data_IF_058941300943
#
_entry.id   IF_058941300943
#
_cell.length_a   1.000
_cell.length_b   1.000
_cell.length_c   1.000
_cell.angle_alpha   90.00
_cell.angle_beta   90.00
_cell.angle_gamma   90.00
#
_symmetry.space_group_name_H-M   'P 1'
#
loop_
_entity.id
_entity.type
_entity.pdbx_description
1 polymer ?
#
# COMPACT_ATOMS: atom_id res chain seq x y z
N UNK A 1 27.23 -9.37 6.46
CA UNK A 1 26.16 -9.31 7.00
C UNK A 1 26.12 -7.66 6.74
N UNK A 2 27.41 -7.18 6.76
CA UNK A 2 27.21 -5.18 6.78
C UNK A 2 27.70 -4.90 5.53
N UNK A 3 28.13 -5.55 4.76
CA UNK A 3 28.68 -5.57 3.13
C UNK A 3 27.37 -5.73 2.29
N UNK A 4 26.40 -6.62 2.32
CA UNK A 4 25.59 -6.34 1.11
C UNK A 4 24.37 -5.91 1.35
N UNK A 5 24.19 -5.00 2.84
CA UNK A 5 23.42 -3.68 2.28
C UNK A 5 24.33 -2.46 1.59
N UNK A 6 25.16 -2.26 1.43
CA UNK A 6 26.02 -1.61 0.95
C UNK A 6 25.65 -1.35 -0.17
N UNK A 7 26.02 -2.50 -0.77
CA UNK A 7 25.93 -3.12 -2.48
C UNK A 7 24.96 -2.91 -3.28
N UNK A 8 24.29 -2.34 -3.15
CA UNK A 8 22.88 -2.38 -3.63
C UNK A 8 22.35 -0.42 -3.93
N UNK A 9 22.90 0.08 -3.56
CA UNK A 9 23.18 1.88 -3.03
C UNK A 9 23.53 2.60 -4.43
N UNK A 10 24.71 1.60 -4.93
CA UNK A 10 25.39 2.49 -6.46
C UNK A 10 25.16 1.75 -7.34
N UNK A 11 24.54 1.73 -8.13
CA UNK A 11 24.46 1.13 -9.57
C UNK A 11 23.65 1.82 -10.50
N UNK A 12 24.34 2.50 -11.39
CA UNK A 12 23.97 3.42 -12.86
C UNK A 12 22.40 4.09 -13.16
N UNK A 13 23.15 5.74 -13.45
CA UNK A 13 21.97 6.61 -13.36
C UNK A 13 21.26 6.23 -14.59
N UNK A 14 20.07 5.54 -13.93
CA UNK A 14 19.21 5.56 -15.41
C UNK A 14 18.04 6.74 -15.35
N UNK A 15 17.20 7.07 -16.36
CA UNK A 15 16.33 8.10 -16.37
C UNK A 15 15.54 8.81 -16.10
N UNK A 16 15.48 9.97 -15.00
CA UNK A 16 14.88 10.51 -14.08
C UNK A 16 13.38 10.04 -14.45
N UNK A 17 13.01 9.07 -13.39
CA UNK A 17 11.95 8.08 -13.35
C UNK A 17 11.12 8.99 -12.82
N UNK A 18 9.91 9.35 -12.87
CA UNK A 18 8.81 10.41 -12.47
C UNK A 18 8.29 9.93 -10.82
N UNK A 19 9.01 10.51 -9.86
CA UNK A 19 8.79 10.36 -8.86
C UNK A 19 6.97 10.37 -8.70
N UNK A 20 6.25 9.03 -9.07
CA UNK A 20 4.76 9.15 -8.51
C UNK A 20 4.07 8.88 -7.13
N UNK A 21 4.73 10.38 -6.90
CA UNK A 21 4.10 10.24 -5.24
C UNK A 21 2.45 10.32 -5.30
N UNK A 22 1.78 9.57 -6.03
CA UNK A 22 0.17 9.44 -5.93
C UNK A 22 0.38 8.36 -4.70
N UNK A 23 0.12 8.38 -3.87
CA UNK A 23 -0.18 7.82 -2.81
C UNK A 23 -0.32 8.45 -1.51
N UNK A 24 0.67 9.48 -1.23
CA UNK A 24 0.64 10.13 -0.29
C UNK A 24 0.65 11.73 -0.32
N UNK A 25 -0.31 12.08 -0.69
CA UNK A 25 -0.64 13.98 -0.55
C UNK A 25 -1.38 13.75 1.12
N UNK A 26 -0.13 14.43 1.96
CA UNK A 26 -0.64 14.86 3.08
C UNK A 26 -1.76 14.75 3.21
N UNK A 27 -2.66 14.45 3.85
CA UNK A 27 -3.58 15.30 4.28
C UNK A 27 -3.38 16.23 4.83
N UNK A 28 -3.34 17.19 4.80
CA UNK A 28 -3.42 18.53 5.56
C UNK A 28 -4.70 18.92 6.24
N UNK A 29 -4.39 18.49 7.81
CA UNK A 29 -5.51 19.28 8.10
C UNK A 29 -5.80 20.26 8.47
N UNK A 30 -5.23 20.98 7.96
CA UNK A 30 -5.58 22.82 7.82
C UNK A 30 -5.97 23.14 6.80
N UNK A 31 -5.91 21.90 5.44
CA UNK A 31 -6.83 22.68 4.18
C UNK A 31 -8.20 21.85 4.47
N UNK A 32 -9.28 23.29 5.07
CA UNK A 32 -10.67 23.66 4.76
C UNK A 32 -11.54 22.90 5.72
N UNK A 33 -11.93 23.87 6.75
CA UNK A 33 -12.85 23.53 7.05
C UNK A 33 -13.02 25.68 6.27
N UNK A 34 -13.06 25.33 5.07
CA UNK A 34 -13.72 26.18 3.69
C UNK A 34 -14.92 26.17 3.99
N UNK A 35 -16.49 27.24 4.62
CA UNK A 35 -17.60 27.03 4.77
C UNK A 35 -17.88 26.60 3.26
N UNK A 36 -19.09 25.58 3.59
CA UNK A 36 -19.23 24.80 2.57
C UNK A 36 -19.57 25.17 1.01
N UNK A 37 -18.87 25.51 0.31
CA UNK A 37 -18.70 26.22 -0.86
C UNK A 37 -19.93 25.56 -1.95
N UNK A 38 -21.21 26.39 -1.83
CA UNK A 38 -22.24 25.69 -2.65
C UNK A 38 -21.64 24.76 -3.91
N UNK A 39 -21.89 23.19 -3.44
CA UNK A 39 -21.68 22.50 -4.68
C UNK A 39 -22.97 22.88 -5.75
N UNK A 40 -22.46 23.26 -6.57
CA UNK A 40 -23.09 23.77 -7.79
C UNK A 40 -22.93 22.23 -8.07
N UNK A 41 -23.51 21.61 -7.72
CA UNK A 41 -24.99 20.65 -8.28
C UNK A 41 -24.75 20.87 -10.02
N UNK A 42 -23.41 20.25 -10.91
CA UNK A 42 -23.49 20.23 -12.60
C UNK A 42 -24.81 19.31 -12.58
N UNK A 43 -25.32 19.49 -12.26
CA UNK A 43 -26.52 19.03 -13.44
C UNK A 43 -26.00 19.37 -14.78
N UNK A 44 -26.02 18.53 -15.47
CA UNK A 44 -25.49 17.99 -17.26
C UNK A 44 -27.32 17.90 -17.29
N UNK A 45 -27.72 18.84 -17.59
CA UNK A 45 -28.91 19.64 -18.45
C UNK A 45 -29.31 18.20 -19.40
N UNK A 46 -28.74 17.55 -20.13
CA UNK A 46 -28.95 16.18 -20.91
C UNK A 46 -28.59 15.03 -19.45
N UNK A 47 -29.95 14.58 -19.21
CA UNK A 47 -30.20 13.44 -18.47
C UNK A 47 -29.36 12.20 -18.38
N UNK A 48 -28.16 12.19 -19.30
CA UNK A 48 -27.49 11.09 -19.99
C UNK A 48 -26.66 10.55 -18.32
N UNK A 49 -26.74 9.32 -18.46
CA UNK A 49 -25.91 8.76 -16.88
C UNK A 49 -24.63 8.82 -17.23
N UNK A 50 -23.82 9.47 -16.92
CA UNK A 50 -22.33 9.66 -16.94
C UNK A 50 -21.60 7.68 -17.28
N UNK A 51 -20.91 7.80 -18.22
CA UNK A 51 -20.31 6.36 -18.93
C UNK A 51 -18.80 6.39 -17.90
N UNK A 52 -18.93 5.31 -17.43
CA UNK A 52 -17.95 5.01 -17.06
C UNK A 52 -17.35 3.34 -17.35
N UNK A 53 -16.18 3.66 -18.26
CA UNK A 53 -15.08 2.50 -18.75
C UNK A 53 -14.49 1.58 -17.86
N UNK A 54 -15.02 0.32 -17.85
CA UNK A 54 -14.50 -0.08 -16.61
C UNK A 54 -13.41 -1.44 -17.49
N UNK A 55 -12.01 -1.70 -16.94
CA UNK A 55 -11.81 -2.89 -17.74
C UNK A 55 -11.30 -4.02 -16.37
N UNK A 56 -11.34 -5.01 -16.58
CA UNK A 56 -11.16 -6.12 -15.65
C UNK A 56 -9.34 -6.40 -16.01
N UNK A 57 -9.06 -6.28 -15.22
CA UNK A 57 -7.66 -6.58 -15.33
C UNK A 57 -7.28 -7.97 -14.76
N UNK A 58 -6.43 -8.88 -15.48
CA UNK A 58 -6.10 -9.93 -14.64
C UNK A 58 -4.59 -9.59 -14.05
N UNK A 59 -4.54 -10.00 -12.81
CA UNK A 59 -3.55 -9.73 -12.27
C UNK A 59 -2.73 -11.17 -12.09
N UNK A 60 -1.16 -11.17 -12.20
CA UNK A 60 -0.48 -11.36 -12.45
C UNK A 60 -0.05 -11.31 -11.16
N UNK A 61 -0.27 -13.00 -10.47
CA UNK A 61 0.64 -13.09 -8.79
C UNK A 61 1.78 -13.00 -8.78
N UNK A 62 2.29 -12.32 -7.80
CA UNK A 62 3.30 -11.49 -6.83
C UNK A 62 3.89 -10.58 -7.67
N UNK A 63 3.37 -9.60 -8.81
CA UNK A 63 4.40 -8.62 -9.25
C UNK A 63 4.64 -7.52 -8.16
N UNK A 64 3.87 -7.19 -7.34
CA UNK A 64 4.52 -6.41 -6.14
C UNK A 64 5.23 -6.45 -4.94
N UNK A 65 5.66 -7.98 -5.13
CA UNK A 65 6.13 -8.67 -4.12
C UNK A 65 7.64 -7.99 -3.93
N UNK A 66 7.74 -8.01 -2.49
CA UNK A 66 9.36 -7.26 -2.39
C UNK A 66 9.69 -5.51 -2.91
N UNK A 67 8.73 -5.26 -4.06
CA UNK A 67 8.78 -3.64 -4.09
C UNK A 67 8.30 -2.29 -2.82
N UNK A 68 8.04 -2.63 -2.21
CA UNK A 68 8.11 -1.80 -0.32
C UNK A 68 8.60 -1.80 -0.20
N UNK A 69 9.72 -0.41 0.10
CA UNK A 69 10.50 0.00 1.11
C UNK A 69 10.42 1.23 1.86
N UNK A 70 11.13 0.85 3.30
CA UNK A 70 10.70 2.22 3.73
C UNK A 70 12.19 2.96 3.94
N UNK A 71 11.50 4.55 3.64
CA UNK A 71 13.12 5.63 4.00
C UNK A 71 13.34 4.83 5.26
N UNK A 72 14.62 4.87 5.73
CA UNK A 72 15.37 4.81 7.44
C UNK A 72 15.75 6.29 6.98
N UNK A 73 15.21 7.44 6.04
CA UNK A 73 15.46 8.94 6.72
C UNK A 73 14.14 9.21 6.94
N UNK A 74 13.32 9.64 6.35
CA UNK A 74 11.81 9.95 6.32
C UNK A 74 10.68 9.07 7.41
N UNK A 75 11.27 7.19 6.82
CA UNK A 75 10.21 6.61 7.69
C UNK A 75 9.35 6.25 6.53
N UNK A 76 9.35 6.80 5.64
CA UNK A 76 7.78 7.27 4.33
C UNK A 76 8.22 5.52 3.79
N UNK A 77 6.77 4.94 3.61
CA UNK A 77 6.83 3.62 2.89
C UNK A 77 6.80 4.20 1.22
N UNK A 78 7.13 3.32 0.28
CA UNK A 78 7.46 3.72 -0.97
C UNK A 78 7.08 2.35 -1.34
N UNK A 79 6.06 2.18 -2.29
CA UNK A 79 6.03 1.23 -3.41
C UNK A 79 6.51 1.54 -4.74
N UNK A 80 7.77 1.12 -5.35
CA UNK A 80 8.39 1.09 -6.02
C UNK A 80 7.42 0.20 -7.14
N UNK A 81 6.66 1.09 -7.62
CA UNK A 81 6.02 0.58 -8.90
C UNK A 81 6.26 0.73 -10.47
N UNK A 82 6.23 -0.06 -11.12
CA UNK A 82 6.46 0.12 -12.79
C UNK A 82 5.45 1.48 -13.37
N UNK A 83 5.56 2.64 -13.80
CA UNK A 83 5.06 3.49 -14.36
C UNK A 83 3.47 2.71 -14.85
N UNK A 84 3.95 1.71 -15.66
CA UNK A 84 3.25 0.45 -16.19
C UNK A 84 2.04 -0.06 -15.77
N UNK A 85 2.39 -0.37 -14.00
CA UNK A 85 1.86 -1.03 -13.44
C UNK A 85 0.14 -0.35 -12.98
N UNK A 86 -0.92 -0.87 -13.07
CA UNK A 86 -1.85 -0.59 -13.19
C UNK A 86 -2.72 -0.19 -11.54
N UNK A 87 -3.21 0.92 -11.92
CA UNK A 87 -3.97 1.13 -10.85
C UNK A 87 -5.31 0.95 -10.00
N UNK A 88 -5.45 0.07 -9.66
CA UNK A 88 -6.99 -0.60 -9.78
C UNK A 88 -7.47 -0.28 -8.53
N UNK A 89 -8.32 0.66 -9.49
CA UNK A 89 -9.32 1.61 -8.10
C UNK A 89 -10.76 0.72 -7.80
N UNK A 90 -11.20 -0.02 -8.21
CA UNK A 90 -12.21 -1.35 -7.61
C UNK A 90 -12.04 -2.77 -7.30
N UNK A 91 -12.37 -3.17 -6.67
CA UNK A 91 -12.32 -4.99 -6.12
C UNK A 91 -13.76 -5.19 -5.80
N UNK A 92 -14.28 -6.39 -7.31
CA UNK A 92 -15.50 -7.03 -7.56
C UNK A 92 -14.72 -8.37 -6.26
N UNK A 93 -15.74 -8.39 -5.72
CA UNK A 93 -15.90 -9.82 -4.68
C UNK A 93 -16.75 -11.10 -5.02
N UNK A 94 -17.47 -10.71 -6.29
CA UNK A 94 -18.52 -11.66 -6.86
C UNK A 94 -17.89 -11.99 -8.19
N UNK A 95 -16.53 -12.03 -8.68
CA UNK A 95 -16.00 -12.77 -9.23
C UNK A 95 -16.52 -12.38 -11.01
N UNK A 96 -16.98 -11.60 -11.26
CA UNK A 96 -17.06 -11.49 -12.57
C UNK A 96 -16.07 -10.60 -13.51
N UNK A 97 -16.26 -10.79 -14.60
CA UNK A 97 -15.55 -11.07 -16.08
C UNK A 97 -15.92 -9.67 -16.50
N UNK A 98 -17.20 -9.04 -16.23
CA UNK A 98 -17.69 -7.41 -16.54
C UNK A 98 -18.19 -7.05 -15.66
N UNK A 99 -18.39 -5.67 -15.37
CA UNK A 99 -19.21 -4.68 -14.37
C UNK A 99 -20.22 -3.84 -15.44
N UNK A 100 -21.68 -3.86 -15.46
CA UNK A 100 -22.42 -2.86 -15.79
C UNK A 100 -22.07 -1.68 -15.76
N UNK A 101 -22.39 -1.21 -17.31
CA UNK A 101 -21.76 0.33 -17.98
C UNK A 101 -22.61 1.72 -16.64
N UNK A 102 -24.01 1.08 -16.30
CA UNK A 102 -24.34 2.11 -15.83
C UNK A 102 -24.19 2.15 -14.54
N UNK A 103 -23.92 3.93 -14.02
CA UNK A 103 -23.46 4.36 -13.23
C UNK A 103 -24.66 3.94 -11.97
N UNK A 104 -25.92 3.74 -11.73
CA UNK A 104 -27.15 3.40 -10.88
C UNK A 104 -27.31 2.27 -10.64
N UNK A 105 -26.40 0.93 -11.17
CA UNK A 105 -26.89 -0.36 -10.60
C UNK A 105 -25.39 -0.58 -10.09
N UNK A 106 -23.81 0.26 -10.51
CA UNK A 106 -22.74 0.08 -9.54
C UNK A 106 -22.95 0.70 -8.39
N UNK A 107 -23.76 2.19 -8.08
CA UNK A 107 -23.99 2.76 -6.83
C UNK A 107 -24.77 1.54 -5.89
N UNK A 108 -25.66 0.74 -6.09
CA UNK A 108 -26.01 -0.21 -5.65
C UNK A 108 -25.58 -1.81 -5.40
N UNK A 109 -24.29 -1.91 -6.07
CA UNK A 109 -23.70 -3.36 -5.97
C UNK A 109 -23.28 -3.35 -4.81
N UNK A 110 -23.26 -4.11 -3.69
CA UNK A 110 -23.23 -4.40 -2.29
C UNK A 110 -21.44 -5.32 -2.52
N UNK A 111 -21.04 -5.49 -3.63
CA UNK A 111 -19.92 -6.50 -4.29
C UNK A 111 -18.11 -5.51 -4.76
N UNK A 112 -19.03 -4.33 -4.75
CA UNK A 112 -18.11 -3.39 -5.75
C UNK A 112 -17.26 -2.58 -4.29
N UNK A 113 -15.93 -2.58 -3.91
CA UNK A 113 -14.85 -2.41 -3.20
C UNK A 113 -13.67 -0.97 -3.56
N UNK A 114 -13.72 -0.15 -2.64
CA UNK A 114 -12.45 0.41 -3.18
C UNK A 114 -11.38 -0.09 -2.13
N UNK A 115 -10.23 -0.45 -3.11
CA UNK A 115 -8.82 -0.70 -2.83
C UNK A 115 -8.45 0.30 -1.49
N UNK A 116 -8.10 0.15 -0.08
CA UNK A 116 -7.10 1.20 0.38
C UNK A 116 -6.05 0.52 0.97
N UNK A 117 -4.92 1.22 0.40
CA UNK A 117 -3.43 0.48 0.67
C UNK A 117 -3.04 1.16 2.08
N UNK A 118 -2.99 -0.49 2.50
CA UNK A 118 -2.11 -0.22 4.10
C UNK A 118 -0.55 -0.63 3.91
N UNK A 119 -0.33 0.93 3.24
CA UNK A 119 1.30 0.97 3.06
C UNK A 119 2.42 0.49 4.11
N UNK A 120 2.15 0.95 5.27
CA UNK A 120 3.40 0.45 6.01
C UNK A 120 2.78 -0.94 6.50
N UNK A 121 2.15 -2.03 6.33
CA UNK A 121 1.22 -2.65 6.70
C UNK A 121 2.01 -4.11 5.37
N UNK A 122 1.90 -3.46 4.00
CA UNK A 122 2.72 -3.76 3.06
C UNK A 122 3.82 -4.08 3.36
N UNK A 123 4.46 -3.04 3.98
CA UNK A 123 5.93 -2.99 4.19
C UNK A 123 6.92 -4.18 5.29
N UNK A 124 5.77 -4.06 6.04
CA UNK A 124 5.76 -5.41 7.00
C UNK A 124 6.00 -6.43 6.40
N UNK A 125 4.54 -6.77 5.57
CA UNK A 125 4.33 -8.19 4.87
C UNK A 125 5.06 -8.85 3.81
N UNK A 126 5.55 -7.28 3.29
CA UNK A 126 7.09 -8.18 2.10
C UNK A 126 8.09 -8.43 3.09
N UNK A 127 8.66 -7.80 3.98
CA UNK A 127 10.11 -7.70 4.66
C UNK A 127 9.64 -8.64 5.50
N UNK A 128 8.44 -9.71 5.95
CA UNK A 128 8.35 -10.73 6.90
C UNK A 128 8.67 -12.15 5.86
N UNK A 129 8.19 -11.36 4.79
CA UNK A 129 8.46 -12.73 3.20
C UNK A 129 9.80 -12.96 2.97
N UNK A 130 10.23 -11.33 2.83
CA UNK A 130 11.77 -11.87 2.62
C UNK A 130 12.70 -12.57 3.59
N UNK A 131 12.18 -12.15 4.76
CA UNK A 131 13.40 -12.26 5.55
C UNK A 131 12.85 -13.58 6.06
N UNK A 132 12.31 -14.56 6.43
CA UNK A 132 11.64 -15.55 7.25
C UNK A 132 12.13 -15.94 8.37
N UNK A 133 13.12 -15.51 8.71
CA UNK A 133 14.12 -15.55 9.93
C UNK A 133 13.49 -16.35 11.25
N UNK A 134 13.39 -17.76 11.73
CA UNK A 134 12.99 -18.11 12.75
C UNK A 134 11.22 -18.75 12.56
N UNK A 135 11.00 -18.74 11.04
CA UNK A 135 9.70 -19.38 10.97
C UNK A 135 9.44 -20.52 10.50
N UNK A 136 9.12 -21.59 11.24
CA UNK A 136 8.80 -22.84 10.09
C UNK A 136 8.44 -22.79 9.12
N UNK A 137 8.93 -23.46 7.91
CA UNK A 137 8.27 -23.64 6.74
C UNK A 137 7.49 -22.36 6.27
N UNK A 138 8.39 -21.71 5.90
CA UNK A 138 8.43 -20.23 4.58
C UNK A 138 7.08 -20.58 3.64
N UNK A 139 6.77 -21.75 3.55
CA UNK A 139 5.93 -22.27 2.73
C UNK A 139 3.99 -21.48 2.79
N UNK A 140 4.02 -20.68 4.18
CA UNK A 140 2.87 -20.76 5.02
C UNK A 140 2.79 -19.81 4.83
N UNK A 141 2.11 -18.75 3.31
CA UNK A 141 1.90 -17.57 3.31
C UNK A 141 0.42 -17.12 4.27
N UNK A 142 -0.28 -17.87 4.41
CA UNK A 142 -1.75 -17.23 5.40
C UNK A 142 -0.22 -17.04 7.02
N UNK A 143 0.46 -17.76 7.05
CA UNK A 143 1.74 -17.28 8.47
C UNK A 143 1.92 -16.31 8.35
N UNK A 144 2.55 -15.63 7.29
CA UNK A 144 2.85 -14.17 6.97
C UNK A 144 2.49 -13.10 7.34
N UNK A 145 1.15 -13.60 6.26
CA UNK A 145 0.30 -12.28 6.43
C UNK A 145 -0.13 -12.27 7.82
N UNK A 146 -1.28 -13.26 8.34
CA UNK A 146 -0.99 -13.18 10.18
C UNK A 146 -0.06 -12.52 10.79
N UNK A 147 1.47 -12.48 9.95
CA UNK A 147 2.01 -11.54 11.34
C UNK A 147 2.40 -10.17 10.83
N UNK A 148 2.53 -10.20 9.59
CA UNK A 148 2.56 -8.86 9.09
C UNK A 148 0.73 -7.95 10.14
N UNK A 149 -0.83 -8.90 9.97
CA UNK A 149 -1.18 -8.15 10.56
C UNK A 149 -1.45 -8.46 12.09
N UNK A 150 -0.92 -9.39 12.70
CA UNK A 150 -0.37 -9.31 14.22
C UNK A 150 0.50 -7.90 14.56
N UNK A 151 1.31 -7.09 13.66
CA UNK A 151 2.22 -6.60 13.81
C UNK A 151 1.57 -4.80 14.56
N UNK A 152 1.84 -4.37 15.76
CA UNK A 152 1.62 -2.92 15.81
C UNK A 152 2.25 -1.91 15.25
N UNK A 153 1.33 -1.32 14.66
CA UNK A 153 2.21 -0.53 13.43
C UNK A 153 0.97 0.60 13.19
N UNK A 154 1.30 1.84 12.48
CA UNK A 154 0.64 2.73 11.81
C UNK A 154 0.16 2.30 10.67
N UNK A 155 -1.05 2.45 10.30
CA UNK A 155 -1.99 2.58 9.40
C UNK A 155 -2.51 3.84 8.54
N UNK A 156 -2.24 4.21 9.18
CA UNK A 156 -2.83 5.85 8.98
C UNK A 156 -1.94 7.08 8.24
N UNK A 157 -2.30 7.61 7.40
CA UNK A 157 -1.42 8.85 7.06
C UNK A 157 -1.79 9.75 7.67
N UNK A 158 -0.88 10.31 9.27
CA UNK A 158 -0.86 11.23 9.35
C UNK A 158 0.88 11.58 9.84
N UNK A 159 0.44 12.69 9.75
CA UNK A 159 2.07 13.60 10.29
C UNK A 159 2.22 13.22 11.71
N UNK A 160 2.86 12.88 12.07
CA UNK A 160 3.68 12.17 13.28
C UNK A 160 4.49 11.78 13.63
N UNK A 161 5.05 12.61 13.07
CA UNK A 161 7.16 12.58 13.45
C UNK A 161 8.04 11.43 13.08
N UNK A 162 7.19 10.49 13.09
CA UNK A 162 8.61 9.25 11.81
C UNK A 162 9.31 9.68 11.33
N UNK A 163 9.95 11.12 11.31
CA UNK A 163 10.89 10.90 10.03
C UNK A 163 12.16 11.32 11.52
N UNK A 164 13.73 10.10 10.77
CA UNK A 164 14.50 9.78 11.16
C UNK A 164 15.23 11.17 12.40
N UNK A 165 15.71 10.99 13.31
CA UNK A 165 16.54 12.27 13.95
C UNK A 165 17.75 12.61 12.79
N UNK A 166 18.26 11.86 11.87
CA UNK A 166 18.99 11.99 11.01
C UNK A 166 19.00 13.30 9.88
N UNK A 167 17.54 13.22 9.96
CA UNK A 167 17.43 15.24 9.33
C UNK A 167 17.57 15.74 9.76
N UNK A 168 17.06 16.15 11.46
CA UNK A 168 17.94 17.46 11.89
C UNK A 168 19.14 17.47 12.01
N UNK A 169 20.08 16.70 12.49
CA UNK A 169 21.28 16.09 12.55
C UNK A 169 22.23 16.71 11.45
N UNK A 170 21.38 16.45 10.13
CA UNK A 170 22.12 16.77 9.32
C UNK A 170 22.34 18.53 9.05
N UNK A 171 21.24 19.41 9.75
CA UNK A 171 21.48 20.67 9.75
C UNK A 171 21.99 20.89 11.28
N UNK A 172 21.85 20.04 12.35
CA UNK A 172 22.87 20.22 13.46
C UNK A 172 24.25 20.58 13.20
N UNK A 173 24.94 19.30 12.32
CA UNK A 173 26.03 19.56 12.28
C UNK A 173 26.82 20.22 11.07
N UNK A 174 25.52 21.05 9.91
CA UNK A 174 26.38 22.29 9.48
C UNK A 174 26.01 23.64 10.42
N UNK A 175 25.15 23.55 11.15
CA UNK A 175 25.30 24.85 12.02
C UNK A 175 26.04 24.70 13.34
N UNK A 176 26.43 23.39 13.85
CA UNK A 176 27.76 23.13 14.43
C UNK A 176 29.09 24.36 14.25
N UNK A 177 29.55 24.06 12.72
CA UNK A 177 31.00 24.99 12.65
C UNK A 177 30.45 26.71 12.84
N UNK A 178 29.29 27.32 13.55
CA UNK A 178 29.55 28.65 13.56
C UNK A 178 29.94 29.05 15.41
N UNK A 179 29.58 27.67 16.39
CA UNK A 179 30.81 27.41 17.26
C UNK A 179 32.22 27.70 17.46
N UNK A 180 32.61 27.53 15.97
CA UNK A 180 34.16 27.61 16.20
C UNK A 180 34.58 26.67 17.48
N UNK A 181 33.78 25.55 17.85
CA UNK A 181 34.60 24.58 19.06
C UNK A 181 34.69 23.51 18.69
N UNK A 182 35.34 22.71 17.94
CA UNK A 182 36.31 21.92 17.23
C UNK A 182 35.44 20.40 17.93
N UNK A 183 35.55 20.74 19.24
CA UNK A 183 34.92 19.47 20.30
C UNK A 183 33.31 19.59 19.98
N UNK A 184 32.41 20.54 19.96
CA UNK A 184 31.27 20.50 19.70
C UNK A 184 31.10 20.49 18.29
N UNK A 185 31.48 20.58 16.88
CA UNK A 185 31.95 20.02 15.80
C UNK A 185 32.28 18.28 15.49
N UNK A 186 32.83 17.89 16.09
CA UNK A 186 33.88 16.47 16.23
C UNK A 186 32.19 15.93 16.86
N UNK A 187 31.67 16.34 17.96
CA UNK A 187 30.38 15.54 18.79
C UNK A 187 29.01 15.48 17.80
N UNK A 188 29.03 16.33 17.00
CA UNK A 188 28.10 16.62 16.62
C UNK A 188 27.79 15.69 15.24
N UNK A 189 29.21 15.42 14.68
CA UNK A 189 29.59 14.37 13.52
C UNK A 189 29.34 13.30 13.80
N UNK A 190 30.15 12.81 14.96
CA UNK A 190 29.97 11.68 15.34
C UNK A 190 28.53 11.31 16.12
N UNK A 191 27.41 11.93 16.61
CA UNK A 191 26.17 11.41 16.97
C UNK A 191 25.52 11.61 15.46
N UNK A 192 25.55 12.30 14.48
CA UNK A 192 24.81 12.16 13.71
C UNK A 192 24.93 10.93 12.36
N UNK A 193 26.98 10.53 12.46
CA UNK A 193 26.63 9.23 11.91
C UNK A 193 26.11 8.39 12.76
N UNK A 194 26.17 7.77 14.44
CA UNK A 194 25.82 7.02 15.15
C UNK A 194 24.58 7.14 14.82
N UNK A 195 23.49 8.34 14.84
CA UNK A 195 22.23 7.98 14.30
C UNK A 195 21.64 7.61 12.96
N UNK A 196 22.81 7.93 11.81
CA UNK A 196 22.76 7.44 10.67
C UNK A 196 22.39 5.91 11.05
N UNK A 197 23.64 5.29 11.14
CA UNK A 197 23.63 3.89 11.58
C UNK A 197 22.72 2.77 12.44
N UNK A 198 22.39 3.71 13.21
CA UNK A 198 20.92 3.40 13.52
C UNK A 198 19.65 3.24 12.88
N UNK A 199 19.76 4.06 12.20
CA UNK A 199 18.37 4.44 11.17
C UNK A 199 18.44 3.55 9.87
N UNK A 200 19.51 3.48 9.64
CA UNK A 200 19.52 2.22 9.20
C UNK A 200 19.41 0.57 9.74
N UNK A 201 20.41 0.09 10.48
CA UNK A 201 20.42 -0.77 11.50
C UNK A 201 18.71 -1.22 11.96
N UNK A 202 18.32 -0.36 11.97
CA UNK A 202 17.02 -0.06 12.57
C UNK A 202 16.07 -0.42 11.35
N UNK A 203 15.68 -0.43 10.46
CA UNK A 203 15.56 0.08 9.36
C UNK A 203 14.08 -1.52 8.47
N UNK A 204 14.14 -2.34 10.04
CA UNK A 204 13.83 -3.58 9.67
C UNK A 204 12.35 -3.58 10.24
N UNK A 205 11.14 -4.48 9.69
CA UNK A 205 10.13 -4.66 10.21
C UNK A 205 9.91 -4.88 11.96
N UNK A 206 11.03 -5.83 12.38
CA UNK A 206 10.96 -5.60 13.87
C UNK A 206 11.73 -4.91 14.86
N UNK A 207 12.10 -3.96 14.08
CA UNK A 207 13.39 -2.14 15.05
C UNK A 207 12.94 -1.12 14.51
N UNK A 208 12.41 -0.97 13.08
CA UNK A 208 11.98 0.43 13.15
C UNK A 208 11.40 1.34 14.17
N UNK A 209 10.62 0.92 15.09
CA UNK A 209 10.35 2.15 15.89
C UNK A 209 11.53 2.15 17.02
N UNK A 210 12.43 1.52 17.15
CA UNK A 210 13.83 1.37 18.10
C UNK A 210 14.59 2.41 18.11
N UNK A 211 14.42 3.38 16.87
CA UNK A 211 15.64 3.98 16.28
C UNK A 211 15.77 5.05 17.57
N UNK A 212 14.71 5.91 17.20
CA UNK A 212 14.54 7.03 18.09
C UNK A 212 15.31 7.04 19.90
N UNK A 213 14.69 5.48 20.43
CA UNK A 213 15.08 4.95 21.55
C UNK A 213 16.27 4.86 21.70
N UNK A 214 17.05 4.17 20.44
CA UNK A 214 18.66 3.93 20.85
C UNK A 214 18.91 5.08 20.68
N UNK A 215 18.99 6.04 19.90
CA UNK A 215 19.80 7.54 19.76
C UNK A 215 19.90 8.22 21.01
N UNK A 216 18.57 7.84 21.67
CA UNK A 216 17.93 9.29 22.57
C UNK A 216 18.82 10.00 23.58
N UNK A 217 19.49 8.49 24.33
CA UNK A 217 20.24 8.80 25.10
C UNK A 217 21.99 9.88 24.94
N UNK A 218 22.44 9.60 23.61
CA UNK A 218 23.43 10.40 23.13
C UNK A 218 22.79 11.45 22.92
N UNK A 219 21.92 11.82 22.42
CA UNK A 219 21.30 13.59 22.07
C UNK A 219 21.20 14.05 22.93
N UNK A 220 20.25 13.78 24.39
CA UNK A 220 20.17 14.05 25.48
C UNK A 220 21.38 14.16 25.92
N UNK A 221 22.79 13.45 25.95
CA UNK A 221 24.12 13.89 26.30
C UNK A 221 24.62 14.93 25.77
N UNK A 222 24.67 14.74 24.41
CA UNK A 222 24.86 15.91 23.89
C UNK A 222 24.37 17.39 24.13
N UNK A 223 23.27 17.44 24.44
CA UNK A 223 22.48 18.68 25.21
C UNK A 223 22.84 19.29 26.08
N UNK A 224 22.77 18.39 27.23
CA UNK A 224 23.52 18.80 28.46
C UNK A 224 25.13 18.71 27.94
N UNK A 225 25.58 18.67 27.24
CA UNK A 225 27.18 18.92 27.30
C UNK A 225 27.07 20.09 26.29
N UNK A 226 26.36 20.99 25.38
CA UNK A 226 26.14 21.93 24.69
C UNK A 226 25.70 23.10 26.01
N UNK A 227 25.10 22.38 27.06
CA UNK A 227 25.00 23.47 27.78
C UNK A 227 25.79 23.55 28.59
N UNK A 228 26.64 22.77 29.25
CA UNK A 228 27.43 22.62 30.39
C UNK A 228 29.17 23.81 29.53
N UNK A 229 29.11 23.80 28.06
CA UNK A 229 29.87 24.38 27.14
C UNK A 229 30.03 25.40 27.30
N UNK A 230 28.64 26.15 27.68
CA UNK A 230 28.01 28.02 27.17
C UNK A 230 29.25 28.89 28.03
N UNK A 231 30.20 28.67 28.32
CA UNK A 231 31.16 30.33 27.57
C UNK A 231 31.55 30.81 26.60
N UNK A 232 30.51 31.53 26.22
CA UNK A 232 31.03 32.14 24.73
C UNK A 232 31.87 33.18 24.79
N UNK A 233 33.49 33.17 24.01
CA UNK A 233 34.08 34.10 23.35
C UNK A 233 33.88 35.43 22.92
N UNK A 234 33.16 34.85 21.72
CA UNK A 234 32.54 35.74 20.95
C UNK A 234 31.08 36.36 20.94
N UNK A 235 30.34 37.06 19.92
CA UNK A 235 29.08 37.23 19.60
C UNK A 235 28.35 36.02 18.98
N UNK A 236 29.22 35.31 18.03
CA UNK A 236 29.15 34.34 16.48
C UNK A 236 28.89 33.08 17.40
N UNK A 237 29.86 32.97 18.49
CA UNK A 237 29.76 31.80 19.26
C UNK A 237 28.41 31.69 20.02
N UNK A 238 28.02 32.86 20.73
CA UNK A 238 27.03 32.50 21.36
C UNK A 238 25.84 32.81 20.75
N UNK A 239 26.05 33.14 19.37
CA UNK A 239 24.59 32.61 18.31
C UNK A 239 24.37 31.27 18.28
N UNK A 240 25.79 30.97 17.70
CA UNK A 240 26.24 29.63 17.18
C UNK A 240 25.17 28.59 17.72
N UNK A 241 25.87 28.51 19.58
CA UNK A 241 25.81 27.71 20.50
C UNK A 241 24.23 27.77 20.88
N UNK A 242 23.47 29.12 20.94
CA UNK A 242 21.98 28.77 21.67
C UNK A 242 21.16 28.44 20.09
N UNK A 243 21.66 28.80 18.46
CA UNK A 243 20.68 28.13 17.38
C UNK A 243 20.88 26.62 17.52
N UNK A 244 22.06 26.25 18.01
CA UNK A 244 22.70 24.50 18.11
C UNK A 244 21.74 24.20 19.69
N UNK A 245 21.61 24.95 20.69
CA UNK A 245 20.65 24.63 21.87
C UNK A 245 19.22 24.38 21.49
N UNK A 246 18.76 24.99 20.64
CA UNK A 246 17.15 25.43 20.46
C UNK A 246 17.03 24.21 18.93
N UNK A 247 18.06 23.65 18.01
CA UNK A 247 17.81 22.98 17.13
C UNK A 247 17.70 21.40 17.76
N UNK A 248 18.69 21.28 18.98
CA UNK A 248 18.65 19.74 19.61
C UNK A 248 17.53 19.92 20.32
N UNK A 249 17.00 20.63 21.08
CA UNK A 249 15.84 20.78 22.09
C UNK A 249 14.49 20.45 21.09
N UNK A 250 14.63 21.33 19.88
CA UNK A 250 13.36 21.19 19.15
C UNK A 250 13.49 19.57 18.78
N UNK A 251 14.61 19.15 17.73
CA UNK A 251 14.28 18.30 17.80
C UNK A 251 14.28 16.69 18.79
N UNK A 252 14.68 17.25 20.04
CA UNK A 252 14.02 16.25 21.49
C UNK A 252 12.52 16.08 21.73
N UNK A 253 12.14 17.35 21.43
CA UNK A 253 10.71 17.71 22.07
C UNK A 253 9.80 16.88 20.65
N UNK A 254 9.85 17.65 19.85
CA UNK A 254 9.13 17.50 18.63
C UNK A 254 9.52 16.42 17.83
N UNK A 255 10.45 15.40 18.03
CA UNK A 255 10.92 14.09 17.26
C UNK A 255 10.48 13.44 18.27
N UNK A 256 10.80 13.26 19.77
CA UNK A 256 10.51 12.20 20.92
C UNK A 256 9.47 12.07 21.56
N UNK A 257 8.84 13.66 22.43
CA UNK A 257 8.20 14.07 23.13
C UNK A 257 6.66 14.37 22.50
N UNK A 258 6.29 14.62 20.91
CA UNK A 258 5.40 14.34 20.33
C UNK A 258 5.24 13.37 19.41
N UNK A 259 6.16 12.32 19.84
CA UNK A 259 5.66 10.82 18.92
C UNK A 259 4.93 10.08 20.21
N UNK A 260 5.05 10.04 21.99
CA UNK A 260 3.73 9.74 22.72
C UNK A 260 2.44 9.99 22.16
N UNK A 261 1.73 10.98 22.22
CA UNK A 261 0.61 11.03 21.39
C UNK A 261 0.22 10.16 19.71
N UNK A 262 1.12 9.76 19.18
CA UNK A 262 0.57 8.81 18.28
C UNK A 262 0.79 7.65 18.44
N UNK A 263 1.39 7.09 19.60
CA UNK A 263 1.24 5.71 19.86
C UNK A 263 -0.23 5.06 19.76
N UNK A 264 -1.41 6.12 20.12
CA UNK A 264 -3.00 6.07 20.63
C UNK A 264 -3.26 5.61 18.97
N UNK A 265 -2.51 6.05 17.81
CA UNK A 265 -2.82 5.86 17.00
C UNK A 265 -2.44 4.58 16.07
N UNK A 266 -1.26 3.64 16.93
CA UNK A 266 -0.87 2.12 16.18
C UNK A 266 -2.16 1.32 16.38
N UNK A 267 -2.44 0.79 15.62
CA UNK A 267 -3.72 -0.72 15.59
C UNK A 267 -2.56 -1.80 14.88
N UNK A 268 -3.09 -2.72 15.59
CA UNK A 268 -2.60 -4.15 14.67
C UNK A 268 -4.05 -5.12 14.46
N UNK A 269 -3.89 -6.18 14.04
CA UNK A 269 -5.77 -6.18 13.65
C UNK A 269 -5.83 -8.25 13.57
N UNK A 270 -6.41 -8.39 14.32
CA UNK A 270 -6.76 -10.29 15.16
C UNK A 270 -7.71 -10.77 13.66
N UNK A 271 -7.00 -11.91 13.03
CA UNK A 271 -8.11 -12.28 11.90
C UNK A 271 -9.23 -13.23 12.53
N UNK A 272 -10.48 -12.66 12.12
CA UNK A 272 -11.06 -13.24 12.72
C UNK A 272 -12.01 -14.27 11.79
N UNK A 273 -11.96 -14.49 10.64
CA UNK A 273 -12.10 -15.44 9.72
C UNK A 273 -11.21 -15.21 8.58
N UNK A 274 -10.67 -16.28 7.92
CA UNK A 274 -10.48 -16.21 6.19
C UNK A 274 -12.23 -16.38 5.24
N UNK A 275 -12.12 -15.59 4.22
CA UNK A 275 -13.18 -16.07 3.45
C UNK A 275 -12.86 -16.76 2.23
N UNK A 276 -11.73 -17.11 1.80
CA UNK A 276 -10.54 -17.48 0.93
C UNK A 276 -10.30 -16.63 -0.01
N UNK A 277 -9.60 -16.70 -0.82
CA UNK A 277 -8.76 -15.64 -2.19
C UNK A 277 -7.69 -15.11 -1.52
N UNK A 278 -7.36 -15.01 -0.35
CA UNK A 278 -6.75 -13.96 0.93
C UNK A 278 -7.80 -12.90 1.02
N UNK A 279 -8.57 -12.85 1.40
CA UNK A 279 -9.95 -12.03 2.09
C UNK A 279 -10.18 -12.50 3.06
N UNK A 280 -9.60 -11.36 4.29
CA UNK A 280 -9.72 -11.40 5.48
C UNK A 280 -10.92 -10.80 6.18
N UNK A 281 -11.68 -11.51 7.25
CA UNK A 281 -12.43 -10.65 8.08
C UNK A 281 -11.34 -9.98 9.63
N UNK A 282 -11.00 -8.66 9.88
CA UNK A 282 -10.16 -8.52 10.90
C UNK A 282 -10.87 -7.91 12.20
N UNK A 283 -10.82 -8.13 13.06
CA UNK A 283 -10.63 -6.76 14.10
C UNK A 283 -9.57 -6.03 14.35
N UNK A 284 -9.74 -4.43 14.02
CA UNK A 284 -8.91 -3.83 14.81
C UNK A 284 -8.74 -3.66 16.22
N UNK A 285 -7.53 -3.86 16.82
CA UNK A 285 -7.07 -3.63 18.03
C UNK A 285 -6.16 -1.98 18.32
N UNK A 286 -6.62 -1.17 18.92
CA UNK A 286 -5.49 0.32 18.82
C UNK A 286 -6.48 1.13 17.70
N UNK A 287 -5.84 1.97 17.50
CA UNK A 287 -6.19 3.45 16.98
C UNK A 287 -7.83 4.10 17.10
N UNK A 288 -8.05 3.98 18.53
CA UNK A 288 -8.89 4.69 19.60
C UNK A 288 -8.99 5.97 19.23
N UNK A 289 -10.39 6.60 18.24
CA UNK A 289 -10.43 7.99 17.62
C UNK A 289 -10.48 8.09 16.77
N UNK A 290 -9.57 7.06 15.91
CA UNK A 290 -9.08 7.22 14.58
C UNK A 290 -10.28 7.42 13.61
N UNK A 291 -11.66 7.28 13.58
CA UNK A 291 -12.56 7.97 12.83
C UNK A 291 -12.79 9.30 13.01
N UNK A 292 -12.93 10.37 14.08
CA UNK A 292 -12.99 11.51 14.23
C UNK A 292 -11.66 11.99 13.65
N UNK A 293 -11.05 11.70 13.62
CA UNK A 293 -9.31 12.68 12.79
C UNK A 293 -9.66 12.47 11.01
N UNK A 294 -9.85 11.08 10.70
CA UNK A 294 -9.88 10.48 9.44
C UNK A 294 -11.38 11.15 8.98
N UNK A 295 -12.54 11.84 9.78
CA UNK A 295 -13.74 12.33 9.33
C UNK A 295 -14.30 11.45 8.72
N UNK A 296 -14.26 10.37 8.89
CA UNK A 296 -15.31 9.19 8.44
C UNK A 296 -15.56 7.93 9.39
N UNK A 297 -16.65 8.00 9.54
CA UNK A 297 -17.96 6.73 10.16
C UNK A 297 -17.20 5.37 9.07
N UNK A 298 -17.49 4.56 9.67
CA UNK A 298 -17.15 3.32 9.14
C UNK A 298 -18.54 2.70 8.60
N UNK A 299 -18.16 2.31 7.44
CA UNK A 299 -18.57 1.97 7.07
C UNK A 299 -19.85 1.16 6.87
N UNK A 300 -21.02 0.62 6.70
CA UNK A 300 -21.74 -0.85 6.99
C UNK A 300 -21.53 -1.72 5.97
N UNK A 301 -21.13 -2.67 6.16
CA UNK A 301 -20.17 -3.88 5.46
C UNK A 301 -21.89 -4.79 4.80
N UNK A 302 -22.04 -5.03 3.70
CA UNK A 302 -23.11 -6.07 3.24
C UNK A 302 -23.06 -7.72 4.53
N UNK A 303 -23.90 -7.79 4.97
CA UNK A 303 -23.85 -9.18 5.32
C UNK A 303 -23.61 -10.53 4.32
N UNK A 304 -24.48 -10.00 3.59
CA UNK A 304 -23.52 -11.46 2.39
C UNK A 304 -22.32 -11.64 1.89
N UNK A 305 -21.33 -10.50 2.18
CA UNK A 305 -20.28 -10.34 1.93
C UNK A 305 -19.45 -10.91 3.24
N UNK A 306 -19.39 -10.49 4.21
CA UNK A 306 -18.59 -10.48 5.23
C UNK A 306 -19.39 -11.84 6.27
N UNK A 307 -20.54 -12.55 5.90
CA UNK A 307 -20.98 -13.50 7.37
C UNK A 307 -20.50 -13.49 8.38
N UNK A 308 -21.42 -12.02 8.66
CA UNK A 308 -20.89 -12.07 10.14
C UNK A 308 -22.32 -11.21 11.03
N UNK A 309 -22.26 -11.72 11.99
CA UNK A 309 -24.14 -11.80 12.70
C UNK A 309 -24.19 -9.84 13.02
N UNK A 310 -23.07 -9.61 13.40
CA UNK A 310 -22.88 -7.88 14.05
C UNK A 310 -21.32 -7.39 13.04
N UNK A 311 -21.55 -6.35 12.44
CA UNK A 311 -20.34 -5.28 11.95
C UNK A 311 -20.59 -4.41 12.99
N UNK A 312 -19.02 -4.24 13.26
CA UNK A 312 -18.83 -3.30 14.66
C UNK A 312 -17.52 -2.04 14.04
N UNK A 313 -17.25 -1.36 14.13
CA UNK A 313 -17.04 -0.23 13.83
C UNK A 313 -14.98 -0.20 14.44
N UNK A 314 -14.87 -1.46 14.87
CA UNK A 314 -14.00 -2.06 14.65
C UNK A 314 -13.53 -3.49 13.45
N UNK A 315 -14.28 -4.17 13.12
CA UNK A 315 -14.13 -5.13 11.79
C UNK A 315 -13.56 -4.08 10.83
N UNK A 316 -12.80 -4.68 9.85
CA UNK A 316 -12.10 -4.31 8.76
C UNK A 316 -12.20 -5.67 7.98
N UNK A 317 -12.50 -5.40 6.17
CA UNK A 317 -12.34 -6.30 5.30
C UNK A 317 -11.17 -6.08 5.17
N UNK A 318 -9.75 -7.14 4.98
CA UNK A 318 -8.28 -6.65 4.35
C UNK A 318 -8.36 -7.66 3.38
N UNK A 319 -7.63 -7.58 2.21
CA UNK A 319 -7.46 -8.41 1.05
C UNK A 319 -6.02 -7.75 0.61
N UNK A 320 -4.67 -9.27 0.53
CA UNK A 320 -4.11 -9.17 -0.07
C UNK A 320 -4.27 -9.62 -1.84
N UNK A 321 -3.56 -8.79 -2.08
CA UNK A 321 -3.64 -8.31 -3.39
C UNK A 321 -2.25 -8.26 -4.39
N UNK A 322 -1.58 -9.24 -4.69
CA UNK A 322 -0.07 -9.13 -5.63
C UNK A 322 1.06 -8.77 -4.65
N UNK A 323 0.80 -9.23 -3.29
CA UNK A 323 2.04 -8.14 -2.78
C UNK A 323 1.51 -7.25 -1.73
N UNK A 324 0.33 -6.71 -2.02
CA UNK A 324 -0.46 -5.23 -1.41
C UNK A 324 -0.70 -5.80 -0.37
N UNK A 325 -0.83 -5.05 1.08
CA UNK A 325 -2.02 -5.29 1.94
C UNK A 325 -2.77 -4.28 1.45
N UNK A 326 -4.30 -4.31 1.26
CA UNK A 326 -5.42 -3.45 0.95
C UNK A 326 -6.67 -3.74 2.11
N UNK A 327 -6.99 -2.28 2.95
CA UNK A 327 -8.26 -2.81 3.59
C UNK A 327 -9.55 -2.33 2.19
N UNK A 328 -10.86 -3.08 2.29
CA UNK A 328 -11.89 -2.87 1.44
C UNK A 328 -13.09 -2.48 1.79
N UNK A 329 -13.33 -1.08 1.33
CA UNK A 329 -14.24 -0.38 1.96
C UNK A 329 -15.06 -0.27 1.00
N UNK A 330 -16.85 -0.23 1.24
CA UNK A 330 -17.60 -0.09 0.02
C UNK A 330 -17.90 1.33 -0.95
N UNK A 331 -17.65 1.09 -2.24
CA UNK A 331 -18.13 2.25 -3.00
C UNK A 331 -19.14 2.93 -2.63
N UNK A 332 -18.86 4.33 -2.33
CA UNK A 332 -19.81 5.37 -2.26
C UNK A 332 -19.85 6.21 -3.60
N UNK A 333 -21.04 6.69 -3.52
CA UNK A 333 -21.52 7.66 -4.76
C UNK A 333 -20.72 8.38 -5.20
N UNK A 334 -20.21 9.32 -3.70
CA UNK A 334 -18.77 10.27 -4.26
C UNK A 334 -17.27 9.46 -4.49
N UNK A 335 -17.63 8.12 -4.31
CA UNK A 335 -16.49 7.91 -5.20
C UNK A 335 -16.25 7.45 -6.48
N UNK A 336 -17.45 7.04 -6.95
CA UNK A 336 -18.40 6.87 -8.34
C UNK A 336 -18.01 8.04 -9.28
N UNK A 337 -18.40 9.19 -8.38
CA UNK A 337 -18.53 10.32 -8.86
C UNK A 337 -17.02 10.96 -9.28
N UNK A 338 -16.39 10.42 -8.44
CA UNK A 338 -14.29 10.80 -8.83
C UNK A 338 -14.09 10.01 -9.84
N UNK A 339 -13.98 8.55 -9.77
CA UNK A 339 -13.86 7.96 -10.44
C UNK A 339 -14.45 7.81 -11.79
N UNK A 340 -15.69 8.73 -12.00
CA UNK A 340 -16.23 9.30 -13.65
C UNK A 340 -15.39 10.43 -14.34
N UNK A 341 -15.15 11.38 -13.12
CA UNK A 341 -14.50 12.57 -13.04
C UNK A 341 -12.83 12.58 -14.10
N UNK A 342 -11.95 11.55 -13.48
CA UNK A 342 -10.78 11.22 -13.35
C UNK A 342 -10.72 10.39 -14.87
N UNK A 343 -12.16 9.29 -14.97
CA UNK A 343 -12.15 8.86 -16.47
C UNK A 343 -12.26 10.33 -17.82
N UNK A 344 -13.31 11.14 -17.24
CA UNK A 344 -13.43 11.90 -18.21
C UNK A 344 -12.03 13.34 -18.61
N UNK A 345 -11.64 13.42 -17.60
CA UNK A 345 -10.29 14.29 -17.64
C UNK A 345 -9.04 13.19 -18.07
N UNK A 346 -8.71 12.18 -18.14
CA UNK A 346 -7.65 11.39 -18.59
C UNK A 346 -7.62 10.69 -20.06
N UNK A 347 -9.14 9.83 -20.39
CA UNK A 347 -9.55 9.12 -21.12
C UNK A 347 -9.36 7.59 -20.58
N UNK A 348 -8.52 7.28 -19.73
CA UNK A 348 -8.11 6.00 -19.14
C UNK A 348 -8.64 5.23 -18.56
N UNK A 349 -9.85 4.14 -18.86
CA UNK A 349 -10.41 3.37 -18.49
C UNK A 349 -9.86 2.88 -17.32
N UNK A 350 -11.74 2.26 -16.08
CA UNK A 350 -11.10 2.21 -14.70
C UNK A 350 -10.65 0.95 -14.08
N UNK A 351 -9.37 0.60 -13.78
CA UNK A 351 -9.60 -0.85 -13.77
C UNK A 351 -9.87 -1.21 -12.49
N UNK A 352 -10.29 -2.77 -12.85
CA UNK A 352 -11.13 -3.30 -11.43
C UNK A 352 -10.02 -4.62 -11.52
N UNK A 353 -10.40 -5.37 -10.18
CA UNK A 353 -10.07 -6.37 -9.78
C UNK A 353 -11.21 -7.50 -9.50
N UNK A 354 -11.27 -8.71 -10.22
CA UNK A 354 -12.48 -9.60 -10.21
C UNK A 354 -12.18 -10.91 -8.79
N UNK A 355 -12.34 -11.14 -7.65
CA UNK A 355 -11.78 -12.30 -7.11
C UNK A 355 -13.55 -12.93 -6.55
N UNK A 356 -13.47 -14.18 -6.83
CA UNK A 356 -14.82 -15.05 -6.59
C UNK A 356 -15.01 -15.75 -5.46
N UNK A 357 -14.78 -14.57 -4.58
CA UNK A 357 -15.42 -15.03 -3.21
C UNK A 357 -16.55 -15.36 -2.95
N UNK A 358 -17.64 -14.74 -3.16
CA UNK A 358 -19.36 -14.90 -3.15
C UNK A 358 -19.72 -15.17 -4.64
N UNK A 359 -20.77 -15.79 -4.16
CA UNK A 359 -21.68 -16.69 -5.56
C UNK A 359 -22.34 -15.50 -5.58
N UNK A 360 -22.54 -14.96 -7.12
CA UNK A 360 -23.72 -14.29 -7.40
C UNK A 360 -24.54 -13.87 -7.89
N UNK A 361 -25.61 -13.93 -6.88
CA UNK A 361 -27.14 -14.02 -7.26
C UNK A 361 -27.94 -12.93 -8.40
N UNK A 362 -26.99 -11.67 -8.40
CA UNK A 362 -27.43 -10.77 -9.06
C UNK A 362 -27.80 -11.09 -10.85
N UNK A 363 -28.71 -10.17 -11.52
CA UNK A 363 -28.94 -10.62 -12.89
C UNK A 363 -27.90 -10.58 -13.93
N UNK A 364 -28.04 -11.42 -14.51
CA UNK A 364 -26.97 -11.68 -15.65
C UNK A 364 -26.78 -10.71 -16.60
N UNK A 365 -26.00 -10.09 -16.56
CA UNK A 365 -25.48 -8.81 -17.56
C UNK A 365 -25.93 -9.50 -19.30
N UNK A 366 -26.95 -9.06 -19.51
CA UNK A 366 -27.08 -9.51 -21.03
C UNK A 366 -25.99 -9.03 -21.64
N UNK A 367 -24.97 -9.36 -22.21
CA UNK A 367 -24.64 -8.43 -23.33
C UNK A 367 -25.30 -7.87 -24.34
N UNK A 368 -25.71 -6.68 -24.12
CA UNK A 368 -26.29 -5.99 -24.57
C UNK A 368 -24.66 -5.77 -26.10
N UNK A 369 -23.69 -6.27 -26.55
CA UNK A 369 -22.80 -5.93 -27.77
C UNK A 369 -23.57 -6.33 -28.96
N UNK A 370 -23.87 -5.28 -29.35
CA UNK A 370 -23.84 -5.12 -30.46
C UNK A 370 -23.12 -5.81 -31.36
N UNK A 371 -23.91 -7.07 -32.17
CA UNK A 371 -24.05 -7.51 -33.71
C UNK A 371 -22.62 -8.54 -33.46
N UNK A 372 -22.63 -9.68 -33.33
CA UNK A 372 -22.36 -10.70 -34.27
C UNK A 372 -21.07 -10.87 -35.00
N UNK A 373 -19.83 -10.66 -33.91
CA UNK A 373 -18.54 -11.46 -34.03
C UNK A 373 -18.10 -13.02 -33.50
N UNK A 374 -18.27 -13.96 -34.27
CA UNK A 374 -18.03 -15.28 -34.06
C UNK A 374 -17.67 -15.89 -32.93
N UNK A 375 -18.14 -16.20 -31.95
CA UNK A 375 -17.99 -16.79 -30.53
C UNK A 375 -17.65 -18.12 -30.76
N UNK A 376 -16.87 -18.89 -31.30
CA UNK A 376 -15.94 -20.06 -31.05
C UNK A 376 -16.01 -20.59 -29.67
N UNK A 377 -16.67 -21.48 -28.88
CA UNK A 377 -16.62 -22.25 -27.76
C UNK A 377 -15.30 -22.06 -27.01
N UNK A 378 -14.75 -20.71 -26.16
CA UNK A 378 -13.71 -20.92 -25.62
C UNK A 378 -13.73 -21.69 -24.08
N UNK A 379 -15.02 -21.94 -23.99
CA UNK A 379 -15.34 -22.93 -23.01
C UNK A 379 -14.50 -24.65 -22.72
N UNK A 380 -13.37 -24.93 -24.14
CA UNK A 380 -13.48 -26.49 -23.95
C UNK A 380 -11.62 -26.21 -23.84
N UNK A 381 -11.12 -24.84 -23.92
CA UNK A 381 -9.49 -24.17 -24.08
C UNK A 381 -9.16 -24.30 -22.15
N UNK A 382 -10.09 -24.14 -21.38
CA UNK A 382 -10.17 -23.70 -20.17
C UNK A 382 -9.28 -25.05 -18.90
N UNK A 383 -9.93 -25.84 -19.77
CA UNK A 383 -9.75 -27.11 -18.90
C UNK A 383 -8.07 -27.82 -19.03
N UNK A 384 -7.65 -27.63 -20.48
CA UNK A 384 -6.16 -28.30 -20.67
C UNK A 384 -5.01 -27.32 -19.78
N UNK A 385 -5.18 -27.97 -18.58
CA UNK A 385 -3.57 -28.21 -18.02
C UNK A 385 -2.34 -27.37 -18.34
N UNK A 386 -2.34 -26.28 -16.85
CA UNK A 386 -1.25 -25.71 -16.75
C UNK A 386 -0.30 -27.13 -16.16
N UNK A 387 0.73 -27.02 -16.51
CA UNK A 387 1.62 -27.74 -16.17
C UNK A 387 1.46 -29.02 -17.04
N UNK A 388 0.79 -29.53 -18.32
CA UNK A 388 1.01 -30.74 -19.06
C UNK A 388 2.03 -30.70 -19.70
N UNK A 389 3.08 -31.89 -19.82
CA UNK A 389 4.10 -32.06 -20.74
C UNK A 389 3.40 -32.05 -22.41
N UNK A 390 3.96 -31.18 -23.16
CA UNK A 390 3.79 -31.26 -24.91
C UNK A 390 3.00 -32.58 -25.07
N UNK A 391 3.63 -33.26 -24.77
CA UNK A 391 2.84 -34.95 -25.32
C UNK A 391 1.24 -35.15 -24.43
N UNK A 392 0.94 -34.79 -23.13
CA UNK A 392 -0.50 -35.06 -22.36
C UNK A 392 -1.17 -34.12 -23.22
N UNK A 393 -1.16 -32.96 -23.65
CA UNK A 393 -1.40 -31.99 -24.96
C UNK A 393 -2.33 -32.55 -26.32
N UNK A 394 -1.07 -33.44 -26.40
CA UNK A 394 -1.52 -34.18 -27.76
C UNK A 394 -2.07 -35.14 -27.20
N UNK A 395 -2.31 -35.53 -26.66
CA UNK A 395 -3.68 -36.82 -25.90
C UNK A 395 -4.57 -36.20 -25.92
N UNK A 396 -4.89 -35.02 -25.31
CA UNK A 396 -5.56 -34.56 -25.32
C UNK A 396 -6.74 -34.19 -26.41
N UNK A 397 -5.89 -33.80 -27.40
CA UNK A 397 -6.25 -33.15 -28.58
C UNK A 397 -6.26 -34.51 -29.37
N UNK A 398 -5.94 -35.82 -29.67
CA UNK A 398 -6.78 -36.67 -30.55
C UNK A 398 -7.33 -37.62 -29.33
N UNK A 399 -7.70 -37.34 -28.31
CA UNK A 399 -8.65 -37.99 -27.51
C UNK A 399 -10.31 -37.15 -27.88
N UNK A 400 -9.74 -35.75 -28.22
CA UNK A 400 -11.03 -35.14 -28.49
C UNK A 400 -11.52 -35.18 -30.05
N UNK A 401 -10.83 -35.45 -30.77
CA UNK A 401 -10.67 -36.32 -32.30
C UNK A 401 -11.55 -37.43 -32.78
N UNK A 402 -11.06 -37.94 -31.46
CA UNK A 402 -12.09 -39.64 -31.23
C UNK A 402 -13.38 -39.71 -30.71
N UNK A 403 -13.89 -38.51 -30.00
CA UNK A 403 -15.26 -37.78 -29.46
C UNK A 403 -16.14 -37.58 -29.79
N UNK A 404 -15.55 -36.34 -31.10
CA UNK A 404 -16.35 -35.31 -31.68
C UNK A 404 -16.26 -35.38 -32.95
N UNK A 405 -15.07 -36.40 -33.74
CA UNK A 405 -15.34 -36.28 -35.08
C UNK A 405 -14.36 -35.90 -35.56
N UNK A 406 -13.24 -35.58 -36.61
CA UNK A 406 -12.43 -34.77 -37.15
C UNK A 406 -12.62 -33.60 -37.81
N UNK A 407 -12.28 -32.49 -37.05
CA UNK A 407 -12.59 -31.59 -37.98
C UNK A 407 -11.39 -30.91 -38.38
N UNK A 408 -11.03 -30.12 -39.70
CA UNK A 408 -9.51 -29.02 -40.16
C UNK A 408 -8.83 -28.73 -38.88
N UNK A 409 -9.63 -28.34 -38.14
CA UNK A 409 -8.70 -26.94 -37.43
C UNK A 409 -8.39 -27.71 -36.40
N UNK A 410 -9.13 -28.97 -35.90
CA UNK A 410 -8.77 -30.06 -34.63
C UNK A 410 -6.82 -30.92 -35.61
N UNK A 411 -7.48 -30.66 -36.33
CA UNK A 411 -6.17 -31.65 -37.14
C UNK A 411 -4.88 -31.07 -37.80
N UNK A 412 -5.28 -29.21 -38.28
CA UNK A 412 -4.15 -28.56 -37.71
C UNK A 412 -3.88 -28.01 -36.76
N UNK A 413 -4.26 -28.46 -35.69
CA UNK A 413 -3.53 -27.91 -34.33
C UNK A 413 -2.74 -29.45 -33.43
N UNK A 414 -3.40 -30.55 -33.89
CA UNK A 414 -2.69 -31.74 -33.53
C UNK A 414 -1.51 -31.81 -34.59
N UNK A 415 -0.97 -31.53 -35.89
CA UNK A 415 -0.48 -31.21 -36.44
C UNK A 415 0.69 -30.43 -36.58
N UNK A 416 0.66 -28.87 -36.42
CA UNK A 416 1.16 -28.18 -35.36
C UNK A 416 2.29 -28.54 -34.15
N UNK A 417 1.62 -28.93 -33.08
CA UNK A 417 1.97 -30.05 -31.88
C UNK A 417 3.06 -30.95 -32.08
N UNK A 418 2.41 -31.88 -33.61
CA UNK A 418 3.47 -32.81 -33.84
C UNK A 418 4.54 -32.20 -34.61
N UNK A 419 4.96 -30.90 -35.12
CA UNK A 419 6.01 -30.95 -35.48
C UNK A 419 6.79 -29.51 -34.74
N UNK A 420 6.44 -28.96 -33.42
CA UNK A 420 6.98 -28.28 -31.92
C UNK A 420 7.47 -29.73 -31.31
#
# INVERSE_FOLDING_TARGET
MVKDAWSAETGAGGPHVGDLRYFSRSYDPRQELEPAQETKTLVHEDGFPLRIKLEHKLVPSSVLMGNCRRSPLTGEVILNMDPAYPNFQVVDLAGRDRLPKNRLYLEKDEYLFKPVPLMYRTWLYQSFFLHPSGLGKASDLDYVVRQALSAFCLDVTIWDNRWSPVMAYAFIMFLSSLTLDSTIIALACGIGLLTCAFAVACNTAKAYQRERWLSLPFRVAFLCYILISFPAATVLEAIGSTLLFLLVSAEIILGDCYFFPSYRFHCKYDILRSLGYRVYVCARDGAVGMPAYVGRTPDRMPLQVVQLPKWTTQNHLIVELEGLMVELRPMREEDWTKAAQEFEETNVPITFVSLPLCEYDGPEVEDESDEEEDHLPKKMARGAVRGSTHLETLRAFRQAREIYGGNDQLDWMIQDLEYS
#
